data_IF_751161225210
#
_entry.id   IF_751161225210
#
_cell.length_a   1.000
_cell.length_b   1.000
_cell.length_c   1.000
_cell.angle_alpha   90.00
_cell.angle_beta   90.00
_cell.angle_gamma   90.00
#
_symmetry.space_group_name_H-M   'P 1'
#
loop_
_entity.id
_entity.type
_entity.pdbx_description
1 polymer ?
#
# COMPACT_ATOMS: atom_id res chain seq x y z
N UNK A 1 -3.34 5.36 28.97
CA UNK A 1 -2.95 5.20 27.46
C UNK A 1 -3.22 6.17 26.48
N UNK A 2 -2.02 6.59 26.10
CA UNK A 2 -1.82 7.65 25.47
C UNK A 2 -2.31 6.73 23.98
N UNK A 3 -3.45 7.91 23.69
CA UNK A 3 -4.12 6.68 22.34
C UNK A 3 -3.72 7.60 21.02
N UNK A 4 -2.71 7.93 21.02
CA UNK A 4 -2.02 9.32 19.53
C UNK A 4 -1.14 7.93 18.92
N UNK A 5 -1.35 7.47 17.74
CA UNK A 5 -0.36 6.96 16.91
C UNK A 5 0.67 7.14 16.78
N UNK A 6 2.07 6.21 17.29
CA UNK A 6 3.16 6.99 16.88
C UNK A 6 4.24 7.41 16.01
N UNK A 7 4.53 9.19 16.29
CA UNK A 7 5.50 9.09 15.18
C UNK A 7 6.56 8.94 15.44
N UNK A 8 7.72 8.83 14.18
CA UNK A 8 8.86 7.87 14.05
C UNK A 8 9.85 8.95 12.80
N UNK A 9 10.73 9.42 13.26
CA UNK A 9 11.37 10.16 12.05
C UNK A 9 12.46 9.06 11.17
N UNK A 10 12.03 9.09 10.19
CA UNK A 10 12.97 8.23 9.21
C UNK A 10 14.89 8.70 9.54
N UNK A 11 15.27 9.56 9.67
CA UNK A 11 16.47 9.87 9.21
C UNK A 11 16.80 9.69 11.28
N UNK A 12 15.97 9.68 12.12
CA UNK A 12 16.38 9.35 13.02
C UNK A 12 16.30 7.38 13.56
N UNK A 13 15.61 6.60 12.83
CA UNK A 13 15.87 5.25 12.66
C UNK A 13 17.06 5.31 11.57
N UNK A 14 17.51 5.94 10.87
CA UNK A 14 18.89 5.28 9.71
C UNK A 14 20.31 5.58 10.74
N UNK A 15 20.12 6.06 11.26
CA UNK A 15 21.20 6.69 12.51
C UNK A 15 21.07 5.40 13.58
N UNK A 16 20.25 4.43 13.48
CA UNK A 16 20.12 2.75 14.59
C UNK A 16 20.68 3.73 15.96
N UNK A 17 19.77 5.17 16.08
CA UNK A 17 19.95 5.82 17.40
C UNK A 17 18.78 4.38 18.27
N UNK A 18 19.52 3.77 19.61
CA UNK A 18 18.78 3.25 20.04
C UNK A 18 17.26 3.30 20.75
N UNK A 19 17.14 4.80 21.20
CA UNK A 19 16.04 5.21 21.54
C UNK A 19 14.92 5.44 20.04
N UNK A 20 15.07 5.37 19.21
CA UNK A 20 14.36 5.15 17.79
C UNK A 20 14.12 3.86 17.90
N UNK A 21 15.19 2.48 17.60
CA UNK A 21 14.84 1.37 17.85
C UNK A 21 13.54 0.90 18.70
N UNK A 22 13.82 1.31 20.05
CA UNK A 22 13.00 1.38 21.00
C UNK A 22 11.54 1.77 20.84
N UNK A 23 11.33 2.78 20.62
CA UNK A 23 9.81 3.45 20.30
C UNK A 23 9.75 3.04 18.84
N UNK A 24 10.18 2.43 17.75
CA UNK A 24 9.28 0.96 16.90
C UNK A 24 9.29 0.03 17.32
N UNK A 25 10.21 -0.81 18.03
CA UNK A 25 9.94 -1.99 19.35
C UNK A 25 8.38 -1.76 19.50
N UNK A 26 8.24 -0.80 20.29
CA UNK A 26 6.74 -0.06 21.13
C UNK A 26 5.63 -0.21 20.67
N UNK A 27 6.26 0.92 19.74
CA UNK A 27 4.95 0.84 18.51
C UNK A 27 4.29 -0.09 17.55
N UNK A 28 4.90 -1.37 17.12
CA UNK A 28 4.89 -2.58 16.88
C UNK A 28 4.12 -3.42 17.64
N UNK A 29 4.69 -3.17 19.25
CA UNK A 29 4.13 -4.01 20.04
C UNK A 29 3.09 -3.76 20.20
N UNK A 30 2.47 -2.49 20.63
CA UNK A 30 1.56 -1.69 20.80
C UNK A 30 0.12 -1.63 20.43
N UNK A 31 0.87 -0.96 19.26
CA UNK A 31 -0.33 -0.37 17.90
C UNK A 31 0.22 -1.26 17.01
N UNK A 32 0.67 -1.85 16.39
CA UNK A 32 1.08 -2.68 15.55
C UNK A 32 1.51 -2.01 14.13
N UNK A 33 1.50 -0.88 14.12
CA UNK A 33 1.69 0.34 13.43
C UNK A 33 2.41 1.60 13.85
N UNK A 34 2.75 2.76 12.81
CA UNK A 34 3.33 3.52 13.55
C UNK A 34 3.24 5.13 12.02
N UNK A 35 3.96 5.85 11.77
CA UNK A 35 3.85 7.30 11.46
C UNK A 35 4.81 7.08 11.13
N UNK A 36 5.32 7.83 9.88
CA UNK A 36 6.69 7.58 9.21
C UNK A 36 7.31 9.32 8.93
N UNK A 37 8.03 10.07 10.36
CA UNK A 37 8.19 11.27 9.40
C UNK A 37 9.60 11.40 8.63
N UNK A 38 9.74 12.83 8.34
CA UNK A 38 10.79 12.92 7.43
C UNK A 38 11.99 12.61 6.60
N UNK A 39 10.52 11.36 5.57
CA UNK A 39 10.50 10.66 4.49
C UNK A 39 11.62 11.09 3.46
N UNK A 40 11.51 12.30 3.40
CA UNK A 40 11.50 13.35 2.43
C UNK A 40 10.76 12.82 1.04
N UNK A 41 9.79 12.24 0.63
CA UNK A 41 8.92 11.98 -0.26
C UNK A 41 8.16 13.54 -0.70
N UNK A 42 8.38 14.46 -1.41
CA UNK A 42 7.55 15.17 -1.85
C UNK A 42 6.18 15.45 -1.53
N UNK A 43 5.10 16.29 -0.67
CA UNK A 43 4.00 15.74 -0.27
C UNK A 43 3.00 16.16 -1.94
N UNK A 44 3.93 17.36 -2.66
CA UNK A 44 3.25 16.99 -4.08
C UNK A 44 3.09 15.36 -5.11
N UNK A 45 3.99 14.37 -4.69
CA UNK A 45 3.66 13.35 -5.15
C UNK A 45 2.83 12.18 -4.60
N UNK A 46 2.45 12.50 -3.14
CA UNK A 46 1.16 12.47 -2.56
C UNK A 46 0.05 12.93 -2.79
N UNK A 47 -0.26 13.93 -3.21
CA UNK A 47 -1.24 14.85 -3.90
C UNK A 47 -1.59 13.91 -5.57
N UNK A 48 -0.55 13.84 -6.51
CA UNK A 48 -0.84 13.52 -7.55
C UNK A 48 -0.83 12.01 -7.54
N UNK A 49 -0.70 10.90 -6.63
CA UNK A 49 -1.14 9.36 -6.26
C UNK A 49 -2.30 9.70 -6.34
N UNK A 50 -2.83 10.81 -5.37
CA UNK A 50 -4.66 10.47 -4.88
C UNK A 50 -5.44 11.09 -5.91
N UNK A 51 -4.94 12.18 -6.97
CA UNK A 51 -5.50 13.11 -7.66
C UNK A 51 -5.79 11.69 -9.19
N UNK A 52 -4.15 11.31 -9.40
CA UNK A 52 -4.51 9.78 -10.44
C UNK A 52 -5.40 8.50 -10.10
N UNK A 53 -5.29 8.09 -8.55
CA UNK A 53 -6.02 7.42 -8.21
C UNK A 53 -7.29 7.50 -8.40
N UNK A 54 -7.96 8.75 -7.55
CA UNK A 54 -9.47 9.20 -8.11
C UNK A 54 -9.92 9.05 -9.54
N UNK A 55 -9.17 9.73 -10.29
CA UNK A 55 -9.01 10.00 -11.71
C UNK A 55 -9.25 8.23 -12.11
N UNK A 56 -8.67 7.41 -12.07
CA UNK A 56 -8.61 5.82 -12.54
C UNK A 56 -10.04 5.83 -11.91
N UNK A 57 -10.15 5.61 -10.65
CA UNK A 57 -11.50 4.95 -9.89
C UNK A 57 -12.90 5.46 -10.39
N UNK A 58 -12.74 6.50 -11.42
CA UNK A 58 -13.87 7.35 -11.99
C UNK A 58 -14.13 7.07 -13.03
N UNK A 59 -13.33 6.20 -14.02
CA UNK A 59 -13.85 5.65 -15.20
C UNK A 59 -14.47 4.63 -14.85
N UNK A 60 -15.02 4.29 -16.09
CA UNK A 60 -15.90 3.07 -16.88
C UNK A 60 -15.48 1.74 -16.42
N UNK A 61 -16.11 1.05 -15.58
CA UNK A 61 -15.72 -0.43 -15.66
C UNK A 61 -15.01 -1.14 -16.52
N UNK A 62 -15.40 -0.23 -18.25
CA UNK A 62 -14.93 -1.18 -19.29
C UNK A 62 -13.96 -1.00 -19.46
N UNK A 63 -13.45 0.61 -18.99
CA UNK A 63 -11.95 1.33 -19.13
C UNK A 63 -10.86 -0.06 -17.97
N UNK A 64 -11.71 0.59 -16.97
CA UNK A 64 -11.00 -0.17 -16.05
C UNK A 64 -10.27 -2.08 -15.97
N UNK A 65 -11.38 -2.69 -16.30
CA UNK A 65 -11.16 -3.39 -17.09
C UNK A 65 -9.98 -3.96 -17.83
N UNK A 66 -9.71 -3.29 -18.84
CA UNK A 66 -8.23 -3.53 -19.88
C UNK A 66 -7.02 -3.20 -18.60
N UNK A 67 -7.09 -3.07 -17.78
CA UNK A 67 -5.56 -3.48 -16.77
C UNK A 67 -5.87 -4.49 -16.11
N UNK A 68 -7.11 -5.36 -16.15
CA UNK A 68 -6.61 -6.42 -15.28
C UNK A 68 -6.17 -7.70 -15.80
N UNK A 69 -4.58 -8.00 -15.32
CA UNK A 69 -3.62 -9.04 -15.73
C UNK A 69 -4.25 -10.22 -14.89
N UNK A 70 -4.55 -11.08 -15.91
CA UNK A 70 -4.97 -12.33 -15.44
C UNK A 70 -3.81 -13.06 -14.94
N UNK A 71 -2.79 -13.11 -15.99
CA UNK A 71 -1.77 -13.85 -15.57
C UNK A 71 -1.03 -13.52 -14.41
N UNK A 72 -1.18 -12.36 -13.45
CA UNK A 72 -0.25 -12.05 -12.01
C UNK A 72 -1.21 -12.09 -11.48
N UNK A 73 -2.43 -13.27 -11.49
CA UNK A 73 -3.38 -13.54 -10.16
C UNK A 73 -4.09 -12.53 -9.50
N UNK A 74 -3.95 -10.93 -9.94
CA UNK A 74 -4.42 -9.91 -9.02
C UNK A 74 -2.91 -9.24 -8.79
N UNK A 75 -1.93 -10.05 -8.57
CA UNK A 75 -0.68 -9.05 -7.80
C UNK A 75 -0.27 -8.04 -8.95
N UNK A 76 -0.90 -7.60 -9.89
CA UNK A 76 -0.75 -6.10 -10.76
C UNK A 76 -1.48 -5.90 -11.24
N UNK A 77 -1.79 -4.56 -11.70
CA UNK A 77 -3.12 -3.42 -12.22
C UNK A 77 -4.02 -3.70 -11.36
N UNK A 78 -5.18 -3.66 -11.91
CA UNK A 78 -6.42 -3.25 -11.77
C UNK A 78 -7.33 -5.01 -11.11
N UNK A 79 -7.98 -4.81 -10.28
CA UNK A 79 -8.38 -6.10 -9.64
C UNK A 79 -10.20 -4.87 -9.35
N UNK A 80 -11.01 -5.66 -10.20
CA UNK A 80 -12.63 -5.19 -9.98
C UNK A 80 -13.32 -6.04 -8.92
N UNK A 81 -14.72 -4.77 -8.31
CA UNK A 81 -15.23 -5.65 -7.01
C UNK A 81 -15.73 -6.88 -7.61
N UNK A 82 -16.13 -7.69 -6.35
CA UNK A 82 -16.46 -9.21 -6.50
C UNK A 82 -15.57 -10.27 -6.61
N UNK A 83 -14.13 -9.72 -6.68
CA UNK A 83 -13.02 -10.67 -7.14
C UNK A 83 -12.41 -11.38 -6.05
N UNK A 84 -12.75 -10.32 -5.31
CA UNK A 84 -11.78 -11.26 -4.06
C UNK A 84 -13.36 -11.60 -2.87
N UNK A 85 -12.70 -12.61 -1.68
CA UNK A 85 -13.50 -13.22 -1.05
C UNK A 85 -12.41 -13.31 0.02
N UNK A 86 -12.86 -12.31 1.47
CA UNK A 86 -12.11 -12.61 2.56
C UNK A 86 -11.90 -14.06 3.16
N UNK A 87 -10.86 -14.40 3.51
CA UNK A 87 -10.56 -15.91 4.41
C UNK A 87 -11.46 -16.32 4.95
N UNK A 88 -12.70 -17.39 4.95
CA UNK A 88 -13.62 -17.80 5.50
C UNK A 88 -15.02 -16.96 5.07
N UNK A 89 -15.17 -16.29 4.09
CA UNK A 89 -16.32 -15.95 3.78
C UNK A 89 -16.86 -16.19 1.85
N UNK A 90 -18.07 -16.09 2.38
CA UNK A 90 -18.84 -16.39 0.88
C UNK A 90 -19.33 -15.34 0.23
N UNK A 91 -19.19 -14.22 0.90
CA UNK A 91 -19.67 -13.36 -0.20
C UNK A 91 -18.61 -12.59 -0.42
N UNK A 92 -18.19 -11.46 -1.58
CA UNK A 92 -17.21 -11.24 -2.41
C UNK A 92 -17.01 -9.74 -1.38
N UNK A 93 -15.73 -9.07 -1.73
CA UNK A 93 -15.32 -7.98 -0.84
C UNK A 93 -16.02 -6.87 -1.78
N UNK A 94 -16.75 -5.82 -1.00
CA UNK A 94 -17.12 -4.59 -2.43
C UNK A 94 -15.73 -3.72 -2.26
N UNK A 95 -14.94 -4.19 -2.54
CA UNK A 95 -13.68 -3.02 -2.78
C UNK A 95 -13.07 -3.73 -4.59
N UNK A 96 -12.51 -2.52 -5.22
CA UNK A 96 -11.73 -2.60 -5.87
C UNK A 96 -10.41 -1.86 -5.86
N UNK A 97 -9.30 -2.33 -6.48
CA UNK A 97 -8.17 -1.69 -6.03
C UNK A 97 -7.05 -1.95 -7.29
N UNK A 98 -5.90 -1.50 -7.60
CA UNK A 98 -4.99 -1.42 -7.99
C UNK A 98 -3.87 -1.62 -7.42
N UNK A 99 -2.99 -2.30 -7.89
CA UNK A 99 -1.79 -3.16 -7.61
C UNK A 99 -0.51 -2.39 -8.03
N UNK A 100 0.45 -1.79 -7.35
CA UNK A 100 1.80 -1.38 -8.40
C UNK A 100 2.61 -1.93 -7.99
N UNK A 101 3.73 -2.30 -8.82
CA UNK A 101 4.80 -2.88 -8.44
C UNK A 101 6.23 -2.07 -8.77
N UNK A 102 7.34 -2.46 -8.58
CA UNK A 102 8.61 -2.20 -9.63
C UNK A 102 8.69 -2.13 -10.77
N UNK A 103 9.17 -1.61 -11.15
CA UNK A 103 9.01 -1.83 -12.71
C UNK A 103 10.53 -2.35 -12.99
N UNK A 104 10.40 -3.58 -13.43
CA UNK A 104 11.48 -4.64 -13.72
C UNK A 104 11.24 -4.90 -14.84
N UNK A 105 12.42 -4.64 -15.72
CA UNK A 105 13.00 -5.04 -16.48
C UNK A 105 13.45 -6.54 -17.62
N UNK A 106 13.18 -7.42 -16.50
CA UNK A 106 13.36 -8.62 -16.75
C UNK A 106 12.19 -9.42 -16.09
N UNK A 107 11.64 -10.12 -16.80
CA UNK A 107 10.28 -11.15 -16.57
C UNK A 107 10.83 -12.25 -14.94
N UNK A 108 11.69 -12.06 -14.24
CA UNK A 108 11.96 -13.05 -13.11
C UNK A 108 10.46 -12.74 -12.36
N UNK A 109 9.96 -12.48 -12.36
CA UNK A 109 8.44 -12.21 -11.58
C UNK A 109 8.03 -13.57 -11.20
N UNK A 110 8.52 -14.65 -11.68
CA UNK A 110 8.01 -15.62 -11.73
C UNK A 110 8.38 -16.75 -10.24
N UNK A 111 8.94 -15.99 -9.11
CA UNK A 111 9.76 -16.95 -8.16
C UNK A 111 9.43 -15.90 -6.65
N UNK A 112 8.10 -15.66 -6.65
CA UNK A 112 7.50 -15.33 -5.33
C UNK A 112 6.39 -17.06 -5.01
#
# INVERSE_FOLDING_TARGET
>A
MDNQIPKLSLDSLLKNNDQSLEMLSNSLSNHGFFIITDHKIPHSLFNKAYEYSEKFFNLDTSVKSKYSFRESAGARGYTPFGKETALGETVPDLKEFWHHGPVIDDLSLIHI
#
